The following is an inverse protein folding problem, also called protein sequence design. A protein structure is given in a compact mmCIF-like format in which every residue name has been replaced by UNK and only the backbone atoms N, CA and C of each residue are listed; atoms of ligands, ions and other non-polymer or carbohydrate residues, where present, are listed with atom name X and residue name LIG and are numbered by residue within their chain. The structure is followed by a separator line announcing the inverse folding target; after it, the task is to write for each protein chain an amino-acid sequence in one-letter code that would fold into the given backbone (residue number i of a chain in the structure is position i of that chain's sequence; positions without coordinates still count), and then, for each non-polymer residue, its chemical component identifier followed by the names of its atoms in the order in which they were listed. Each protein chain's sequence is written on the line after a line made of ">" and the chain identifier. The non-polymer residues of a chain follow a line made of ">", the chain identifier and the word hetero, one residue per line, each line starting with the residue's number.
data_IF_706738459406
#
_entry.id   IF_706738459406
#
_cell.length_a   1.000
_cell.length_b   1.000
_cell.length_c   1.000
_cell.angle_alpha   90.00
_cell.angle_beta   90.00
_cell.angle_gamma   90.00
#
_symmetry.space_group_name_H-M   'P 1'
#
loop_
_entity.id
_entity.type
_entity.pdbx_description
1 polymer ?
#
# COMPACT_ATOMS: atom_id res chain seq x y z
N UNK A 1 -17.56 1.36 14.46
CA UNK A 1 -17.67 0.07 13.90
C UNK A 1 -16.85 -1.16 14.97
N UNK A 2 -17.49 -2.25 15.09
CA UNK A 2 -16.69 -3.14 15.82
C UNK A 2 -15.59 -3.90 14.73
N UNK A 3 -14.65 -4.69 15.28
CA UNK A 3 -13.99 -5.47 14.52
C UNK A 3 -14.12 -6.60 13.68
N UNK A 4 -15.41 -7.13 14.46
CA UNK A 4 -16.36 -8.15 14.30
C UNK A 4 -17.06 -7.62 12.96
N UNK A 5 -17.54 -6.48 13.27
CA UNK A 5 -18.42 -6.01 11.56
C UNK A 5 -17.31 -5.45 10.50
N UNK A 6 -16.22 -5.23 10.61
CA UNK A 6 -15.20 -4.88 9.58
C UNK A 6 -14.76 -6.45 9.03
N UNK A 7 -14.92 -7.69 9.60
CA UNK A 7 -14.88 -8.94 9.05
C UNK A 7 -15.75 -9.26 8.64
N UNK A 8 -16.95 -9.63 9.37
CA UNK A 8 -18.08 -9.68 7.81
C UNK A 8 -18.08 -9.06 6.94
N UNK A 9 -17.89 -7.38 6.49
CA UNK A 9 -17.70 -6.52 5.54
C UNK A 9 -16.63 -7.41 4.69
N UNK A 10 -15.75 -7.39 5.34
CA UNK A 10 -14.70 -8.40 4.24
C UNK A 10 -14.79 -8.95 3.57
N UNK A 11 -15.49 -10.50 4.29
CA UNK A 11 -16.12 -11.83 4.19
C UNK A 11 -17.55 -11.56 3.02
N UNK A 12 -18.36 -10.94 2.84
CA UNK A 12 -19.22 -10.42 1.86
C UNK A 12 -18.48 -9.79 1.16
N UNK A 13 -17.60 -9.00 1.24
CA UNK A 13 -17.71 -8.45 -0.56
C UNK A 13 -17.17 -9.41 -1.35
N UNK A 14 -17.84 -9.06 -2.68
CA UNK A 14 -17.90 -10.30 -3.83
C UNK A 14 -16.77 -10.36 -4.45
N UNK A 15 -15.56 -9.40 -4.45
CA UNK A 15 -14.26 -8.70 -4.90
C UNK A 15 -13.78 -9.16 -4.32
N UNK A 16 -12.98 -9.93 -3.40
CA UNK A 16 -12.12 -9.55 -2.36
C UNK A 16 -11.42 -10.29 -2.79
N UNK A 17 -9.85 -10.14 -2.66
CA UNK A 17 -9.33 -11.14 -3.30
C UNK A 17 -8.49 -12.43 -2.82
N UNK A 18 -8.60 -12.94 -3.74
CA UNK A 18 -8.86 -14.81 -4.02
C UNK A 18 -7.79 -15.03 -2.44
N UNK A 19 -6.10 -14.18 -2.61
CA UNK A 19 -5.74 -14.97 -1.57
C UNK A 19 -5.70 -14.27 0.06
N UNK A 20 -6.22 -13.16 -0.10
CA UNK A 20 -6.39 -12.65 1.29
C UNK A 20 -7.87 -13.23 2.19
N UNK A 21 -8.68 -13.63 0.79
CA UNK A 21 -10.15 -14.32 1.03
C UNK A 21 -9.70 -15.54 2.01
N UNK A 22 -8.93 -17.06 1.17
CA UNK A 22 -8.35 -17.74 1.82
C UNK A 22 -7.50 -17.79 2.90
N UNK A 23 -6.70 -16.84 2.94
CA UNK A 23 -6.14 -15.98 4.60
C UNK A 23 -7.10 -15.84 5.67
N UNK A 24 -8.07 -15.66 5.11
CA UNK A 24 -9.36 -14.80 5.98
C UNK A 24 -10.29 -15.93 6.56
N UNK A 25 -10.40 -16.82 6.11
CA UNK A 25 -11.03 -18.22 6.02
C UNK A 25 -10.14 -19.07 6.59
N UNK A 26 -9.19 -19.34 6.55
CA UNK A 26 -7.97 -20.27 7.17
C UNK A 26 -7.68 -20.11 9.19
N UNK A 27 -8.19 -18.63 9.09
CA UNK A 27 -7.79 -17.68 10.47
C UNK A 27 -9.09 -17.48 11.07
N UNK A 28 -10.13 -18.25 10.62
CA UNK A 28 -11.39 -17.72 11.68
C UNK A 28 -11.47 -18.61 12.67
N UNK A 29 -10.76 -19.48 12.65
CA UNK A 29 -10.68 -20.27 14.48
C UNK A 29 -9.98 -19.48 15.67
N UNK A 30 -9.10 -18.61 14.92
CA UNK A 30 -7.90 -18.15 15.66
C UNK A 30 -8.91 -16.23 16.10
N UNK A 31 -9.49 -16.14 16.83
CA UNK A 31 -10.54 -15.32 17.53
C UNK A 31 -9.42 -13.97 17.42
N UNK A 32 -8.00 -14.27 18.43
CA UNK A 32 -7.25 -13.21 19.10
C UNK A 32 -6.39 -12.68 17.17
N UNK A 33 -6.06 -13.61 16.70
CA UNK A 33 -5.55 -13.01 15.87
C UNK A 33 -6.57 -11.84 14.10
N UNK A 34 -7.63 -13.10 14.55
CA UNK A 34 -9.00 -11.90 13.56
C UNK A 34 -8.94 -10.75 14.65
N UNK A 35 -9.25 -10.76 15.97
CA UNK A 35 -8.82 -8.93 16.51
C UNK A 35 -7.80 -8.42 16.30
N UNK A 36 -6.62 -8.89 16.08
CA UNK A 36 -5.50 -7.78 15.68
C UNK A 36 -5.66 -8.00 14.48
N UNK A 37 -6.26 -8.27 13.46
CA UNK A 37 -6.37 -7.74 11.94
C UNK A 37 -6.85 -7.19 12.10
N UNK A 38 -7.95 -6.13 12.43
CA UNK A 38 -8.95 -5.97 12.47
C UNK A 38 -9.65 -4.63 13.61
N UNK A 39 -8.62 -4.77 14.29
CA UNK A 39 -9.45 -3.66 15.56
C UNK A 39 -8.62 -2.34 15.38
N UNK A 40 -8.01 -1.84 14.66
CA UNK A 40 -7.51 -0.83 14.15
C UNK A 40 -6.80 -0.81 12.80
N UNK A 41 -6.93 0.41 12.23
CA UNK A 41 -5.79 0.59 10.77
C UNK A 41 -4.87 0.73 11.24
N UNK A 42 -4.15 0.40 10.02
CA UNK A 42 -2.78 0.53 10.29
C UNK A 42 -2.28 2.16 9.94
N UNK A 43 -1.35 2.76 11.10
CA UNK A 43 -1.12 3.77 10.52
C UNK A 43 0.00 4.20 10.29
N UNK A 44 -0.10 5.90 9.27
CA UNK A 44 1.27 6.34 9.16
C UNK A 44 1.61 6.91 10.08
N UNK A 45 2.97 6.59 9.94
CA UNK A 45 4.11 7.13 10.91
C UNK A 45 5.37 7.54 10.49
N UNK A 46 6.33 8.03 10.98
CA UNK A 46 7.56 8.70 10.47
C UNK A 46 8.36 7.32 9.35
N UNK A 47 8.36 6.76 9.42
CA UNK A 47 8.71 5.45 8.83
C UNK A 47 7.42 5.09 7.39
N UNK A 48 6.74 5.49 7.30
CA UNK A 48 5.15 5.77 6.44
C UNK A 48 4.62 4.26 7.15
N UNK A 49 3.81 3.78 6.26
CA UNK A 49 2.97 2.34 6.82
C UNK A 49 3.87 1.51 6.39
N UNK A 50 3.34 0.07 7.84
CA UNK A 50 4.15 -0.85 8.35
C UNK A 50 3.25 -1.72 9.06
N UNK A 51 3.95 -2.62 8.46
CA UNK A 51 2.94 -4.56 8.73
C UNK A 51 3.41 -5.25 8.30
N UNK A 52 2.54 -6.53 9.46
CA UNK A 52 2.40 -7.51 8.85
C UNK A 52 1.19 -7.76 7.15
N UNK A 53 2.15 -8.72 5.96
CA UNK A 53 1.24 -8.92 4.55
C UNK A 53 0.11 -9.95 5.30
N UNK A 54 -1.22 -9.43 5.27
CA UNK A 54 -2.09 -10.54 5.39
C UNK A 54 -3.62 -9.67 5.46
N UNK A 55 -4.69 -10.36 5.63
CA UNK A 55 -5.96 -9.49 5.87
C UNK A 55 -6.25 -8.43 6.81
N UNK A 56 -7.22 -7.48 6.34
CA UNK A 56 -7.47 -7.05 7.78
C UNK A 56 -7.01 -5.22 7.36
N UNK A 57 -7.75 -4.47 8.14
CA UNK A 57 -7.70 -2.83 8.10
C UNK A 57 -5.98 -2.44 9.10
N UNK A 58 -5.61 -3.78 9.74
CA UNK A 58 -3.88 -3.49 10.98
C UNK A 58 -3.51 -4.69 10.24
N UNK A 59 -3.45 -4.74 8.63
CA UNK A 59 -2.66 -5.26 7.94
C UNK A 59 -2.01 -4.39 6.63
N UNK A 60 -0.54 -5.00 6.07
CA UNK A 60 -0.55 -4.67 5.03
C UNK A 60 -1.01 -5.41 4.01
N UNK A 61 -1.91 -5.15 2.82
CA UNK A 61 -2.61 -5.70 1.48
C UNK A 61 -2.75 -4.55 0.73
N UNK A 62 -3.83 -5.14 -0.47
CA UNK A 62 -3.63 -4.10 -1.58
C UNK A 62 -5.13 -3.16 -1.32
N UNK A 63 -5.63 -3.40 -0.48
CA UNK A 63 -6.68 -2.31 0.18
C UNK A 63 -5.54 -1.05 0.59
N UNK A 64 -5.31 -1.58 1.56
CA UNK A 64 -4.10 -0.63 2.40
C UNK A 64 -3.75 0.17 1.45
N UNK A 65 -2.58 -0.52 0.47
CA UNK A 65 -1.89 0.24 -0.48
C UNK A 65 -3.09 1.12 -1.25
N UNK A 66 -3.97 0.20 -1.90
CA UNK A 66 -4.91 1.63 -2.37
C UNK A 66 -5.63 2.73 -1.47
N UNK A 67 -5.68 2.37 -0.32
CA UNK A 67 -6.20 3.54 0.92
C UNK A 67 -5.49 4.86 0.68
N UNK A 68 -4.07 4.51 1.28
CA UNK A 68 -3.10 5.37 0.86
C UNK A 68 -2.23 5.76 -0.09
N UNK A 69 -2.35 5.26 -1.36
CA UNK A 69 -2.10 5.80 -2.61
C UNK A 69 -3.38 6.81 -3.12
N UNK A 70 -4.54 6.38 -2.73
CA UNK A 70 -5.69 7.27 -2.86
C UNK A 70 -5.87 8.46 -2.41
N UNK A 71 -5.01 8.84 -0.65
CA UNK A 71 -5.28 9.85 -0.25
C UNK A 71 -3.62 10.64 -0.97
N UNK A 72 -2.91 10.04 -1.22
CA UNK A 72 -1.92 11.07 -1.91
C UNK A 72 -2.29 11.35 -3.64
N UNK A 73 -3.14 10.23 -4.49
CA UNK A 73 -3.55 10.88 -5.81
C UNK A 73 -4.46 12.47 -4.91
N UNK A 74 -5.41 12.11 -4.69
CA UNK A 74 -6.37 13.27 -4.33
C UNK A 74 -5.31 14.78 -3.48
N UNK A 75 -4.24 14.42 -2.85
CA UNK A 75 -3.76 15.33 -2.81
C UNK A 75 -3.14 16.08 -3.96
N UNK A 76 -2.14 15.10 -4.80
CA UNK A 76 -1.81 15.62 -5.80
C UNK A 76 -2.92 16.09 -6.94
N UNK A 77 -3.74 16.03 -6.61
CA UNK A 77 -5.08 16.47 -7.67
C UNK A 77 -5.55 18.01 -7.00
N UNK A 78 -5.57 17.87 -6.17
CA UNK A 78 -5.57 19.54 -5.35
C UNK A 78 -4.55 20.26 -5.46
N UNK A 79 -3.26 20.13 -6.14
CA UNK A 79 -2.38 20.82 -6.15
C UNK A 79 -2.13 21.07 -7.71
N UNK A 80 -3.06 21.03 -8.42
CA UNK A 80 -3.70 21.05 -10.02
C UNK A 80 -2.98 20.16 -10.71
N UNK A 81 -3.23 20.72 -12.51
CA UNK A 81 -2.35 20.15 -13.53
C UNK A 81 -0.83 19.71 -13.61
N UNK A 82 -0.51 21.26 -13.04
CA UNK A 82 1.32 20.71 -13.03
C UNK A 82 1.79 19.77 -12.26
N UNK A 83 1.01 19.46 -11.19
CA UNK A 83 1.75 18.77 -10.52
C UNK A 83 1.16 16.93 -10.88
N UNK A 84 0.12 16.58 -11.36
CA UNK A 84 -0.17 15.56 -12.08
C UNK A 84 1.04 15.40 -12.73
N UNK A 85 1.32 16.01 -14.00
CA UNK A 85 2.34 15.93 -14.80
C UNK A 85 3.57 15.94 -14.81
N UNK A 86 4.10 16.54 -13.09
CA UNK A 86 5.37 16.49 -12.62
C UNK A 86 5.18 14.79 -11.96
N UNK A 87 4.26 14.12 -11.53
CA UNK A 87 4.40 12.61 -11.58
C UNK A 87 4.58 12.12 -10.06
N UNK A 88 4.59 10.69 -9.95
CA UNK A 88 4.89 10.20 -8.81
C UNK A 88 6.29 9.22 -9.36
N UNK A 89 6.89 9.19 -8.86
CA UNK A 89 8.17 7.98 -8.77
C UNK A 89 8.04 6.62 -7.79
N UNK A 90 8.51 5.48 -8.23
CA UNK A 90 7.65 4.36 -7.31
C UNK A 90 8.84 3.48 -7.74
N UNK A 91 9.12 3.19 -6.17
CA UNK A 91 9.88 1.89 -6.41
C UNK A 91 9.90 0.94 -5.02
N UNK A 92 10.77 0.09 -5.57
CA UNK A 92 10.26 -1.27 -4.18
C UNK A 92 11.62 -2.15 -3.86
N UNK A 93 11.57 -2.49 -2.77
CA UNK A 93 12.59 -3.80 -2.29
C UNK A 93 12.09 -5.10 -2.47
N UNK A 94 12.84 -5.83 -2.37
CA UNK A 94 13.05 -7.58 -2.30
C UNK A 94 12.23 -8.13 -1.54
N UNK A 95 11.00 -7.53 -1.10
CA UNK A 95 10.15 -8.05 0.36
C UNK A 95 8.80 -8.66 -0.69
N UNK A 96 8.49 -9.93 0.30
CA UNK A 96 6.82 -9.98 -0.73
C UNK A 96 6.19 -9.74 -0.57
N UNK A 97 5.90 -8.89 -2.17
CA UNK A 97 4.75 -8.98 -2.56
C UNK A 97 4.81 -7.13 -2.97
N UNK A 98 6.43 -6.79 -2.52
CA UNK A 98 6.83 -5.45 -2.85
C UNK A 98 6.62 -4.97 -4.84
N UNK A 99 6.62 -6.20 -6.25
CA UNK A 99 6.45 -5.81 -7.21
C UNK A 99 4.87 -5.45 -7.12
N UNK A 100 3.88 -6.36 -6.50
CA UNK A 100 2.49 -6.26 -6.79
C UNK A 100 2.02 -4.68 -6.50
N UNK A 101 2.56 -4.12 -4.87
CA UNK A 101 1.87 -3.05 -4.56
C UNK A 101 2.63 -2.38 -5.11
N UNK A 102 3.76 -2.12 -5.50
CA UNK A 102 4.09 -0.92 -6.04
C UNK A 102 3.48 -0.73 -7.95
N UNK A 103 3.47 -1.41 -8.14
CA UNK A 103 1.56 -1.39 -9.60
C UNK A 103 0.43 -1.11 -9.01
N UNK A 104 0.56 -1.77 -7.73
CA UNK A 104 -1.10 -1.28 -7.03
C UNK A 104 -1.12 0.27 -7.06
N UNK A 105 -0.57 0.78 -6.06
CA UNK A 105 0.27 2.55 -6.54
C UNK A 105 -0.21 2.79 -7.48
N UNK A 106 0.97 2.52 -8.39
CA UNK A 106 0.82 2.95 -9.79
C UNK A 106 -0.44 3.12 -10.45
N UNK A 107 -1.23 2.01 -10.39
CA UNK A 107 -2.66 2.11 -10.91
C UNK A 107 -3.72 3.10 -10.19
N UNK A 108 -3.38 2.66 -9.13
CA UNK A 108 -4.33 4.14 -8.02
C UNK A 108 -4.12 5.32 -8.64
N UNK A 109 -3.02 6.03 -8.51
CA UNK A 109 -2.55 7.26 -8.41
C UNK A 109 -2.93 7.67 -10.26
N UNK A 110 -2.82 6.85 -11.00
CA UNK A 110 -2.75 6.26 -12.33
C UNK A 110 -3.99 6.53 -12.75
N UNK A 111 -5.41 6.16 -11.95
CA UNK A 111 -6.33 6.53 -12.37
C UNK A 111 -6.85 7.74 -12.52
N UNK A 112 -6.56 8.82 -11.88
CA UNK A 112 -6.45 9.87 -11.12
C UNK A 112 -5.77 11.28 -12.58
N UNK A 113 -4.98 10.54 -13.50
CA UNK A 113 -4.36 10.83 -14.81
C UNK A 113 -3.45 11.38 -13.92
N UNK A 114 -2.38 10.92 -13.17
CA UNK A 114 -0.44 11.88 -12.78
C UNK A 114 0.00 10.90 -13.55
N UNK A 115 0.67 11.45 -13.77
CA UNK A 115 2.14 10.53 -14.58
C UNK A 115 2.98 9.89 -13.41
N UNK A 116 3.10 8.31 -13.77
CA UNK A 116 3.69 7.29 -13.32
C UNK A 116 5.14 6.90 -13.60
N UNK A 117 6.18 7.71 -12.87
CA UNK A 117 7.84 6.59 -13.09
C UNK A 117 7.74 5.49 -12.09
N UNK A 118 7.36 4.12 -12.88
CA UNK A 118 7.45 2.78 -11.72
C UNK A 118 8.93 2.25 -12.25
N UNK A 119 9.42 1.89 -11.35
CA UNK A 119 10.97 1.33 -11.92
C UNK A 119 10.60 -0.20 -12.27
N UNK A 120 11.54 -1.07 -13.53
CA UNK A 120 10.89 -2.60 -13.76
C UNK A 120 11.27 -3.10 -12.95
N UNK A 121 12.38 -3.15 -11.75
CA UNK A 121 12.90 -3.98 -10.92
C UNK A 121 13.07 -3.34 -9.53
N UNK A 122 13.94 -3.87 -8.47
CA UNK A 122 14.11 -3.69 -7.11
C UNK A 122 15.13 -2.37 -7.05
N UNK A 123 14.92 -1.41 -6.64
CA UNK A 123 15.35 -0.26 -6.45
C UNK A 123 15.84 0.14 -4.88
N UNK A 124 17.12 0.63 -4.48
CA UNK A 124 17.31 0.94 -3.20
C UNK A 124 16.53 2.25 -2.78
N UNK A 125 16.50 2.99 -1.65
CA UNK A 125 15.41 4.42 -1.58
C UNK A 125 16.41 5.51 -1.56
N UNK A 126 17.79 5.69 -1.52
CA UNK A 126 18.55 6.80 -2.59
C UNK A 126 18.22 7.23 -3.17
N UNK A 127 17.80 5.77 -4.28
CA UNK A 127 17.90 6.03 -5.74
C UNK A 127 16.47 6.34 -6.43
N UNK A 128 15.24 6.11 -5.50
CA UNK A 128 14.06 6.74 -5.51
C UNK A 128 14.24 8.59 -5.31
N UNK A 129 15.19 8.26 -4.29
CA UNK A 129 15.15 9.98 -3.88
C UNK A 129 16.03 10.77 -5.12
N UNK A 130 17.26 10.17 -5.37
CA UNK A 130 17.91 11.21 -6.88
C UNK A 130 16.53 11.05 -7.99
N UNK A 131 16.19 10.11 -8.29
CA UNK A 131 14.98 9.71 -9.66
C UNK A 131 13.85 11.14 -9.09
N UNK A 132 13.42 11.26 -8.48
CA UNK A 132 12.63 12.02 -7.96
C UNK A 132 12.99 13.53 -7.94
N UNK A 133 14.19 13.84 -7.87
CA UNK A 133 14.45 14.91 -7.44
C UNK A 133 15.23 15.70 -9.26
N UNK A 134 15.94 14.21 -9.98
CA UNK A 134 16.03 14.11 -11.44
C UNK A 134 15.06 14.53 -12.30
N UNK A 135 13.84 14.31 -12.37
CA UNK A 135 12.54 13.68 -12.81
C UNK A 135 11.86 15.42 -12.72
N UNK A 136 11.95 15.77 -11.60
CA UNK A 136 11.40 16.86 -11.42
C UNK A 136 9.63 16.41 -10.96
N UNK A 137 9.98 15.06 -10.09
CA UNK A 137 8.54 14.61 -10.33
C UNK A 137 8.27 15.13 -8.39
N UNK A 138 6.42 15.29 -8.84
CA UNK A 138 5.92 15.93 -7.23
C UNK A 138 6.12 15.15 -6.31
N UNK A 139 5.98 13.88 -6.28
CA UNK A 139 5.99 12.73 -4.92
C UNK A 139 7.24 11.53 -5.55
N UNK A 140 7.74 10.97 -4.09
CA UNK A 140 8.36 9.39 -4.39
C UNK A 140 7.54 8.44 -3.23
N UNK A 141 7.11 6.90 -3.93
CA UNK A 141 6.82 6.33 -3.03
C UNK A 141 7.85 4.99 -3.31
N UNK A 142 8.13 4.52 -1.87
CA UNK A 142 8.46 3.14 -1.94
C UNK A 142 8.40 2.36 -0.21
N UNK A 143 7.79 0.96 -1.62
CA UNK A 143 7.16 -0.28 -0.78
C UNK A 143 8.63 -0.90 -0.46
N UNK A 144 9.07 -0.56 0.84
CA UNK A 144 9.55 -1.36 1.81
C UNK A 144 9.05 -1.51 3.13
N UNK A 145 9.38 -2.54 4.26
CA UNK A 145 9.60 -2.21 5.57
C UNK A 145 10.93 -2.26 6.31
N UNK A 146 12.31 -1.56 5.24
CA UNK A 146 13.14 -1.36 5.68
C UNK A 146 14.11 -2.63 6.33
N UNK A 147 13.95 -2.94 8.15
CA UNK A 147 14.78 -3.95 8.70
C UNK A 147 13.74 -4.75 9.13
N UNK A 148 12.42 -4.43 8.95
CA UNK A 148 11.51 -5.54 9.46
C UNK A 148 11.51 -6.82 8.91
N UNK A 149 10.88 -7.55 9.42
CA UNK A 149 11.11 -9.03 9.34
C UNK A 149 10.09 -9.89 8.21
N UNK A 150 10.66 -10.34 7.37
CA UNK A 150 10.02 -10.86 5.82
C UNK A 150 8.37 -11.05 5.74
N UNK A 151 7.95 -10.95 6.81
CA UNK A 151 6.38 -10.96 6.57
C UNK A 151 5.83 -9.97 6.84
N UNK A 152 6.39 -8.38 6.91
CA UNK A 152 6.49 -6.88 7.08
C UNK A 152 6.19 -6.70 5.38
N UNK A 153 5.82 -5.59 5.32
CA UNK A 153 6.08 -4.79 4.04
C UNK A 153 5.42 -3.26 4.41
N UNK A 154 6.20 -2.29 3.72
CA UNK A 154 5.25 -1.09 3.62
C UNK A 154 4.99 -0.16 2.77
N UNK A 155 4.48 0.98 2.79
CA UNK A 155 4.51 2.52 1.61
C UNK A 155 4.91 3.55 2.70
#
# INVERSE_FOLDING_TARGET
>A
MTWKATVEKWLSYPHLDEQLKQQLLSMQADKKLLEDSFYKNLEFGTGGMRGEIGPGTNRMNIYTIRKASEGLARYIVEQGEEAKERGVVIAYDSRHKSPEFALEVAKTVGKHGIKVYLFKELRPTPELSFAVRYLGAFAGVVITASHNPPEYNGL
#
